data_IF_066224152328
#
_entry.id   IF_066224152328
#
_cell.length_a   1.000
_cell.length_b   1.000
_cell.length_c   1.000
_cell.angle_alpha   90.00
_cell.angle_beta   90.00
_cell.angle_gamma   90.00
#
_symmetry.space_group_name_H-M   'P 1'
#
loop_
_entity.id
_entity.type
_entity.pdbx_description
1 polymer ?
#
# COMPACT_ATOMS: atom_id res chain seq x y z
N UNK A 1 16.68 24.00 -11.87
CA UNK A 1 16.95 22.31 -10.71
C UNK A 1 15.44 22.16 -11.33
N UNK A 2 15.40 20.67 -11.20
CA UNK A 2 14.05 20.05 -12.00
C UNK A 2 13.04 20.19 -10.57
N UNK A 3 11.83 20.68 -11.17
CA UNK A 3 10.75 20.81 -10.07
C UNK A 3 9.93 19.19 -10.26
N UNK A 4 9.76 18.91 -8.81
CA UNK A 4 8.93 17.87 -8.72
C UNK A 4 7.68 17.79 -8.07
N UNK A 5 6.47 17.42 -8.64
CA UNK A 5 5.58 17.89 -7.99
C UNK A 5 4.54 16.44 -7.51
N UNK A 6 4.16 15.97 -6.32
CA UNK A 6 3.72 15.11 -5.28
C UNK A 6 2.62 15.21 -5.22
N UNK A 7 1.23 13.86 -5.76
CA UNK A 7 -0.06 14.20 -4.81
C UNK A 7 -0.19 12.75 -4.32
N UNK A 8 -0.04 12.55 -3.18
CA UNK A 8 -0.28 11.39 -2.59
C UNK A 8 -1.52 11.12 -1.62
N UNK A 9 -2.54 10.14 -2.08
CA UNK A 9 -3.20 9.74 -1.02
C UNK A 9 -3.07 9.81 0.43
N UNK A 10 -2.02 9.02 0.36
CA UNK A 10 -1.23 8.51 1.72
C UNK A 10 -0.62 9.86 2.26
N UNK A 11 -0.84 10.38 3.72
CA UNK A 11 -0.34 11.33 4.88
C UNK A 11 1.20 10.70 4.71
N UNK A 12 2.43 11.55 4.25
CA UNK A 12 3.16 10.83 4.64
C UNK A 12 3.77 11.15 6.37
N UNK A 13 3.73 9.77 6.74
CA UNK A 13 3.85 9.32 8.17
C UNK A 13 5.23 8.13 8.18
N UNK A 14 6.31 8.21 8.77
CA UNK A 14 7.53 7.25 8.82
C UNK A 14 7.19 6.13 9.33
N UNK A 15 5.77 6.52 10.64
CA UNK A 15 5.53 5.67 11.79
C UNK A 15 4.15 5.35 11.74
N UNK A 16 3.59 5.75 10.71
CA UNK A 16 2.10 5.41 9.91
C UNK A 16 1.84 4.11 9.32
N UNK A 17 1.19 3.73 8.51
CA UNK A 17 1.09 2.09 8.06
C UNK A 17 1.57 2.22 6.84
N UNK A 18 1.91 0.72 6.22
CA UNK A 18 3.01 0.57 5.10
C UNK A 18 2.49 2.07 3.69
N UNK A 19 1.11 1.92 3.15
CA UNK A 19 0.71 2.82 1.97
C UNK A 19 1.93 4.35 3.00
N UNK A 20 1.66 5.02 4.12
CA UNK A 20 2.13 6.10 4.69
C UNK A 20 3.57 5.84 4.81
N UNK A 21 4.40 5.19 4.73
CA UNK A 21 5.97 4.68 4.90
C UNK A 21 6.35 4.69 3.48
N UNK A 22 5.32 4.04 2.81
CA UNK A 22 5.96 3.91 1.42
C UNK A 22 6.20 5.05 0.55
N UNK A 23 5.47 6.18 0.63
CA UNK A 23 5.21 7.54 0.80
C UNK A 23 6.34 8.43 0.98
N UNK A 24 6.88 8.30 2.47
CA UNK A 24 7.87 8.77 2.72
C UNK A 24 9.26 8.31 1.83
N UNK A 25 8.93 6.82 1.83
CA UNK A 25 10.05 6.43 0.86
C UNK A 25 10.10 6.95 -0.32
N UNK A 26 9.37 7.20 -1.30
CA UNK A 26 9.52 8.19 -2.36
C UNK A 26 9.86 9.65 -2.52
N UNK A 27 9.75 9.95 -1.32
CA UNK A 27 9.44 11.70 -0.59
C UNK A 27 11.09 11.47 -0.56
N UNK A 28 11.77 11.11 0.41
CA UNK A 28 12.89 10.58 0.42
C UNK A 28 14.06 10.16 -0.55
N UNK A 29 13.75 9.57 -1.26
CA UNK A 29 14.32 9.17 -2.46
C UNK A 29 14.75 10.35 -3.88
N UNK A 30 13.61 11.31 -3.78
CA UNK A 30 13.50 12.29 -4.75
C UNK A 30 14.19 13.82 -4.07
N UNK A 31 13.45 13.97 -2.26
CA UNK A 31 14.41 15.23 -1.76
C UNK A 31 15.79 15.14 -1.63
N UNK A 32 16.60 13.96 -1.74
CA UNK A 32 17.96 13.49 -2.03
C UNK A 32 18.58 13.56 -3.24
N UNK A 33 17.38 14.31 -4.40
CA UNK A 33 18.72 14.48 -5.84
C UNK A 33 18.54 16.25 -5.76
N UNK A 34 18.81 16.84 -4.88
CA UNK A 34 18.54 18.10 -4.90
C UNK A 34 17.78 18.89 -6.06
N UNK A 35 16.34 18.51 -5.65
CA UNK A 35 14.94 19.05 -6.53
C UNK A 35 14.63 20.02 -5.95
N UNK A 36 13.73 20.42 -6.56
CA UNK A 36 12.03 21.65 -5.56
C UNK A 36 11.23 20.27 -5.68
N UNK A 37 11.00 19.97 -4.28
CA UNK A 37 10.30 19.31 -4.59
C UNK A 37 8.86 20.20 -3.55
N UNK A 38 7.39 19.98 -4.35
CA UNK A 38 6.32 20.37 -3.91
C UNK A 38 5.54 19.50 -3.72
N UNK A 39 4.77 19.15 -2.75
CA UNK A 39 3.48 18.12 -2.06
C UNK A 39 2.26 19.11 -1.98
N UNK A 40 1.85 18.40 -3.22
CA UNK A 40 0.59 19.45 -3.61
C UNK A 40 -0.69 18.58 -3.28
N UNK A 41 -1.72 19.55 -2.53
CA UNK A 41 -2.61 18.82 -1.82
C UNK A 41 -4.36 19.61 -2.65
N UNK A 42 -4.09 19.38 -4.18
CA UNK A 42 -4.82 19.98 -5.10
C UNK A 42 -6.06 20.80 -4.20
N UNK A 43 -5.87 21.78 -3.48
CA UNK A 43 -7.29 22.22 -2.58
C UNK A 43 -8.12 23.30 -3.46
N UNK A 44 -9.28 22.23 -3.54
CA UNK A 44 -9.81 23.00 -4.29
C UNK A 44 -10.63 24.45 -3.96
N UNK A 45 -11.49 25.61 -5.16
CA UNK A 45 -11.75 26.72 -5.03
C UNK A 45 -13.20 26.81 -4.14
N UNK A 46 -12.72 27.42 -2.79
CA UNK A 46 -13.85 27.44 -2.10
C UNK A 46 -15.42 28.74 -2.30
N UNK A 47 -14.45 29.33 -2.74
CA UNK A 47 -15.60 30.60 -3.28
C UNK A 47 -15.65 31.12 -5.43
N UNK A 48 -15.96 30.99 -5.32
CA UNK A 48 -16.53 31.47 -6.68
C UNK A 48 -17.76 31.68 -7.28
N UNK A 49 -17.83 32.44 -8.48
CA UNK A 49 -19.44 33.18 -8.78
C UNK A 49 -20.04 31.59 -9.80
N UNK A 50 -21.29 31.73 -10.01
CA UNK A 50 -21.66 31.06 -11.00
C UNK A 50 -21.07 31.21 -12.58
N UNK A 51 -20.94 32.58 -12.69
CA UNK A 51 -20.52 32.38 -14.36
C UNK A 51 -18.95 31.54 -14.09
N UNK A 52 -18.15 31.69 -13.04
CA UNK A 52 -16.59 31.09 -13.22
C UNK A 52 -17.21 29.14 -12.86
N UNK A 53 -18.60 28.98 -12.26
CA UNK A 53 -18.46 27.52 -12.13
C UNK A 53 -19.07 27.29 -13.99
N UNK A 54 -20.02 28.11 -14.42
CA UNK A 54 -20.65 27.42 -15.61
C UNK A 54 -19.33 27.61 -17.09
N UNK A 55 -18.87 28.17 -16.64
CA UNK A 55 -16.77 28.13 -17.47
C UNK A 55 -15.93 26.94 -17.30
N UNK A 56 -16.39 26.96 -15.97
CA UNK A 56 -15.30 25.51 -15.53
C UNK A 56 -15.75 24.64 -16.25
N UNK A 57 -17.51 24.21 -15.99
CA UNK A 57 -18.24 22.58 -16.33
C UNK A 57 -17.67 23.02 -17.94
N UNK A 58 -17.96 23.89 -19.18
CA UNK A 58 -18.07 24.25 -20.27
C UNK A 58 -16.52 23.41 -20.84
N UNK A 59 -15.17 24.47 -19.92
CA UNK A 59 -14.00 24.02 -19.90
C UNK A 59 -13.70 22.81 -19.53
N UNK A 60 -14.22 22.08 -18.92
CA UNK A 60 -14.56 20.30 -18.46
C UNK A 60 -14.52 19.61 -19.17
N UNK A 61 -15.93 19.83 -20.21
CA UNK A 61 -16.64 19.43 -21.08
C UNK A 61 -15.89 19.18 -22.19
N UNK A 62 -15.00 20.29 -22.77
CA UNK A 62 -13.87 20.34 -23.76
C UNK A 62 -12.85 19.83 -23.51
N UNK A 63 -12.72 19.39 -22.40
CA UNK A 63 -11.34 18.58 -21.85
C UNK A 63 -11.66 17.74 -21.57
N UNK A 64 -12.12 16.55 -21.32
CA UNK A 64 -12.91 15.39 -21.28
C UNK A 64 -13.03 15.30 -22.73
N UNK A 65 -13.77 15.66 -23.82
CA UNK A 65 -13.86 15.48 -25.46
C UNK A 65 -12.36 15.25 -25.26
N UNK A 66 -11.28 15.92 -25.43
CA UNK A 66 -10.38 16.19 -26.02
C UNK A 66 -9.37 15.26 -25.30
N UNK A 67 -9.28 14.72 -24.07
CA UNK A 67 -8.04 14.48 -23.52
C UNK A 67 -8.12 13.11 -22.61
N UNK A 68 -9.74 12.85 -22.35
CA UNK A 68 -9.93 11.25 -21.43
C UNK A 68 -10.87 11.22 -22.49
N UNK A 69 -11.44 11.11 -23.15
CA UNK A 69 -13.26 10.52 -23.52
C UNK A 69 -14.16 10.02 -23.11
N UNK A 70 -15.30 10.47 -23.35
CA UNK A 70 -16.38 10.07 -22.96
C UNK A 70 -17.01 8.34 -22.24
N UNK A 71 -16.69 7.65 -23.48
CA UNK A 71 -16.69 6.21 -23.22
C UNK A 71 -15.78 5.62 -22.10
N UNK A 72 -15.02 6.52 -21.56
CA UNK A 72 -14.30 6.09 -20.28
C UNK A 72 -15.66 5.72 -18.85
N UNK A 73 -16.34 6.58 -18.95
CA UNK A 73 -17.58 6.83 -18.02
C UNK A 73 -19.27 6.03 -18.39
N UNK A 74 -19.20 5.03 -17.78
CA UNK A 74 -20.18 4.20 -17.84
C UNK A 74 -21.75 5.29 -16.99
N UNK A 75 -22.40 5.22 -18.15
CA UNK A 75 -24.07 6.31 -17.68
C UNK A 75 -23.86 7.91 -17.38
N UNK A 76 -24.83 8.11 -17.90
CA UNK A 76 -25.54 9.49 -17.63
C UNK A 76 -25.13 10.34 -16.10
N UNK A 77 -25.31 9.50 -14.81
CA UNK A 77 -24.41 9.72 -13.45
C UNK A 77 -23.10 9.73 -13.16
N UNK A 78 -22.44 8.48 -14.26
CA UNK A 78 -21.20 8.79 -13.84
C UNK A 78 -20.39 10.36 -14.62
N UNK A 79 -21.28 10.44 -16.23
CA UNK A 79 -20.23 11.27 -16.73
C UNK A 79 -20.60 12.66 -16.31
N UNK A 80 -21.80 12.86 -15.54
CA UNK A 80 -22.21 14.16 -14.52
C UNK A 80 -21.20 14.10 -13.42
N UNK A 81 -21.06 13.13 -13.39
CA UNK A 81 -19.84 13.07 -11.42
C UNK A 81 -18.72 13.74 -12.24
N UNK A 82 -18.19 13.34 -13.50
CA UNK A 82 -16.95 13.25 -14.19
C UNK A 82 -16.78 14.62 -14.36
N UNK A 83 -17.90 15.30 -15.25
CA UNK A 83 -17.85 16.98 -15.46
C UNK A 83 -17.23 17.74 -14.66
N UNK A 84 -18.63 17.44 -13.13
CA UNK A 84 -18.16 18.45 -12.26
C UNK A 84 -16.55 18.10 -11.35
N UNK A 85 -16.52 16.98 -11.34
CA UNK A 85 -15.13 16.69 -10.77
C UNK A 85 -13.57 17.37 -11.51
N UNK A 86 -14.05 17.59 -12.87
CA UNK A 86 -13.00 18.11 -13.70
C UNK A 86 -13.32 19.51 -13.79
N UNK A 87 -14.30 19.99 -13.52
CA UNK A 87 -14.44 21.41 -13.43
C UNK A 87 -13.95 22.12 -12.36
N UNK A 88 -14.10 21.26 -11.17
CA UNK A 88 -13.42 21.45 -9.84
C UNK A 88 -11.80 22.07 -9.74
N UNK A 89 -11.05 20.77 -10.74
CA UNK A 89 -9.94 20.36 -10.57
C UNK A 89 -8.85 21.19 -11.69
N UNK A 90 -9.57 21.76 -12.66
CA UNK A 90 -8.94 21.85 -13.94
C UNK A 90 -8.40 23.09 -13.62
N UNK A 91 -9.08 24.25 -12.97
CA UNK A 91 -8.05 25.50 -12.50
C UNK A 91 -6.80 25.53 -11.42
N UNK A 92 -6.67 24.07 -10.44
CA UNK A 92 -5.96 24.26 -9.67
C UNK A 92 -4.72 22.87 -9.64
N UNK A 93 -5.14 22.12 -11.11
CA UNK A 93 -3.72 21.27 -11.69
C UNK A 93 -3.58 21.87 -13.11
N UNK A 94 -4.18 21.63 -14.30
CA UNK A 94 -4.37 22.07 -15.12
C UNK A 94 -3.82 23.39 -15.59
N UNK A 95 -4.35 24.79 -15.24
CA UNK A 95 -4.19 25.67 -15.24
C UNK A 95 -3.07 26.19 -14.14
N UNK A 96 -2.29 25.45 -13.52
CA UNK A 96 -1.57 25.63 -12.91
C UNK A 96 -0.20 25.56 -13.02
N UNK A 97 -0.47 24.23 -13.93
CA UNK A 97 0.90 23.34 -14.60
C UNK A 97 1.08 23.27 -15.68
N UNK A 98 0.32 23.85 -16.90
CA UNK A 98 0.27 24.23 -18.05
C UNK A 98 1.47 24.97 -18.34
N UNK A 99 2.51 24.37 -19.40
CA UNK A 99 3.76 24.49 -19.65
C UNK A 99 4.89 24.99 -18.99
N UNK A 100 4.61 24.46 -17.99
CA UNK A 100 5.51 24.21 -17.25
C UNK A 100 6.62 22.93 -16.74
N UNK A 101 7.98 23.16 -16.88
CA UNK A 101 8.36 22.40 -17.19
C UNK A 101 9.03 21.39 -15.83
N UNK A 102 8.05 20.31 -15.38
CA UNK A 102 7.91 19.74 -14.22
C UNK A 102 7.87 17.84 -14.52
N UNK A 103 8.33 17.51 -13.52
CA UNK A 103 7.72 15.79 -13.37
C UNK A 103 6.90 15.54 -11.92
N UNK A 104 5.23 15.01 -12.37
CA UNK A 104 4.69 14.55 -11.95
C UNK A 104 4.67 13.11 -11.18
N UNK A 105 4.37 12.84 -9.86
CA UNK A 105 5.02 11.79 -9.16
C UNK A 105 3.40 11.14 -8.89
N UNK A 106 2.94 10.48 -9.38
CA UNK A 106 1.74 9.89 -9.12
C UNK A 106 1.34 8.51 -8.65
N UNK A 107 0.99 8.60 -7.10
CA UNK A 107 0.91 7.81 -6.18
C UNK A 107 -0.51 6.72 -6.17
N UNK A 108 -1.68 7.54 -6.61
CA UNK A 108 -2.85 7.23 -6.05
C UNK A 108 -3.15 6.97 -7.78
N UNK A 109 -3.52 5.95 -7.96
CA UNK A 109 -3.54 4.86 -9.46
C UNK A 109 -5.32 5.32 -9.68
N UNK A 110 -6.01 5.34 -8.62
CA UNK A 110 -7.33 5.85 -9.29
C UNK A 110 -7.06 7.08 -8.67
N UNK A 111 -6.85 7.84 -8.72
CA UNK A 111 -7.05 9.37 -9.20
C UNK A 111 -6.65 10.25 -10.68
N UNK A 112 -7.88 9.71 -11.64
CA UNK A 112 -7.62 10.05 -12.67
C UNK A 112 -7.59 11.47 -13.20
N UNK A 113 -8.37 12.62 -12.75
CA UNK A 113 -8.30 14.11 -13.15
C UNK A 113 -6.78 14.69 -12.96
N UNK A 114 -6.01 14.00 -12.03
CA UNK A 114 -4.77 14.35 -11.55
C UNK A 114 -3.91 13.56 -12.84
N UNK A 115 -3.85 12.35 -13.14
CA UNK A 115 -2.84 12.18 -14.26
C UNK A 115 -3.32 12.36 -16.06
N UNK A 116 -4.93 12.87 -16.12
CA UNK A 116 -4.82 13.33 -17.42
C UNK A 116 -4.86 14.75 -17.45
N UNK A 117 -4.85 15.18 -16.10
CA UNK A 117 -4.49 16.92 -16.86
C UNK A 117 -2.82 17.16 -16.16
N UNK A 118 -2.11 16.48 -15.20
CA UNK A 118 -1.19 16.85 -15.69
C UNK A 118 -0.18 16.01 -16.84
N UNK A 119 -0.96 14.91 -17.49
CA UNK A 119 -0.12 14.67 -18.84
C UNK A 119 -0.84 15.80 -20.41
N UNK A 120 -1.65 16.09 -19.71
CA UNK A 120 -2.33 17.24 -21.13
C UNK A 120 -1.72 18.61 -20.46
N UNK A 121 -1.03 18.92 -19.52
CA UNK A 121 -0.33 19.78 -19.09
C UNK A 121 1.03 20.19 -19.59
N UNK A 122 1.79 18.98 -20.08
CA UNK A 122 3.26 18.37 -20.07
C UNK A 122 3.75 18.02 -19.81
N UNK A 123 3.48 17.51 -18.16
CA UNK A 123 4.27 17.11 -17.49
C UNK A 123 4.84 15.62 -17.80
N UNK A 124 6.60 15.62 -17.17
CA UNK A 124 6.66 13.95 -17.33
C UNK A 124 5.85 13.27 -16.15
N UNK A 125 5.30 12.16 -16.24
CA UNK A 125 4.49 11.19 -15.16
C UNK A 125 5.45 10.16 -15.03
N UNK A 126 5.85 10.37 -13.28
CA UNK A 126 5.86 8.81 -13.01
C UNK A 126 4.98 8.12 -12.04
N UNK A 127 4.68 7.28 -12.29
CA UNK A 127 4.10 6.19 -11.19
C UNK A 127 4.56 5.41 -10.39
N UNK A 128 4.25 5.77 -9.31
CA UNK A 128 4.24 4.76 -7.79
C UNK A 128 2.96 4.18 -7.61
N UNK A 129 2.77 3.46 -7.66
CA UNK A 129 1.53 2.71 -7.60
C UNK A 129 1.89 1.48 -5.91
N UNK A 130 1.47 1.82 -4.93
CA UNK A 130 1.17 1.25 -4.45
C UNK A 130 1.00 -0.36 -4.13
N UNK A 131 0.34 -0.69 -4.92
CA UNK A 131 -0.47 -2.27 -6.18
C UNK A 131 -1.11 -1.56 -6.84
N UNK A 132 -1.08 -2.88 -7.81
CA UNK A 132 -2.38 -3.16 -8.83
C UNK A 132 -3.30 -3.36 -7.96
N UNK A 133 -4.45 -2.17 -7.77
CA UNK A 133 -5.59 -1.83 -7.30
C UNK A 133 -6.82 -2.91 -7.79
N UNK A 134 -6.72 -2.68 -9.37
CA UNK A 134 -7.34 -4.21 -9.63
C UNK A 134 -7.16 -5.52 -9.97
N UNK A 135 -5.93 -5.87 -8.80
CA UNK A 135 -5.96 -7.38 -8.31
C UNK A 135 -6.11 -7.50 -6.74
N UNK A 136 -6.15 -6.39 -6.13
CA UNK A 136 -6.52 -6.40 -5.01
C UNK A 136 -7.66 -7.12 -4.48
N UNK A 137 -8.34 -8.04 -3.86
CA UNK A 137 -9.70 -8.36 -3.66
C UNK A 137 -10.87 -7.23 -3.39
N UNK A 138 -11.73 -7.77 -3.80
CA UNK A 138 -12.97 -6.59 -3.27
C UNK A 138 -12.72 -5.19 -4.10
N UNK A 139 -12.00 -4.77 -4.25
CA UNK A 139 -11.55 -3.04 -5.13
C UNK A 139 -12.63 -3.36 -6.65
N UNK A 140 -13.29 -2.23 -6.44
CA UNK A 140 -13.90 -1.34 -7.68
C UNK A 140 -13.55 0.07 -8.50
N UNK A 141 -13.43 -0.69 -9.44
CA UNK A 141 -12.90 0.52 -10.36
C UNK A 141 -13.90 1.62 -10.43
N UNK A 142 -13.73 3.22 -9.65
CA UNK A 142 -14.29 4.10 -9.54
C UNK A 142 -14.89 5.05 -10.85
N UNK A 143 -14.30 4.35 -11.91
CA UNK A 143 -14.85 4.91 -13.50
C UNK A 143 -15.78 3.61 -13.94
N UNK A 144 -16.20 2.40 -14.15
CA UNK A 144 -16.38 1.36 -15.20
C UNK A 144 -17.32 0.31 -13.99
N UNK A 145 -17.04 0.88 -12.78
CA UNK A 145 -17.84 -0.05 -11.50
C UNK A 145 -17.38 -1.34 -11.57
N UNK A 146 -16.56 -1.94 -12.32
CA UNK A 146 -15.88 -3.23 -12.58
C UNK A 146 -15.51 -3.91 -11.31
N UNK A 147 -15.82 -4.78 -10.43
CA UNK A 147 -14.70 -5.58 -9.02
C UNK A 147 -13.79 -6.30 -10.09
N UNK A 148 -12.60 -6.04 -9.08
CA UNK A 148 -11.42 -6.86 -8.95
C UNK A 148 -11.65 -8.49 -9.25
N UNK A 149 -10.91 -9.13 -10.16
CA UNK A 149 -10.16 -8.51 -11.04
C UNK A 149 -10.17 -7.93 -12.43
N UNK A 150 -11.59 -7.56 -12.97
CA UNK A 150 -12.09 -7.24 -14.15
C UNK A 150 -11.67 -5.98 -14.91
N UNK A 151 -11.14 -5.20 -14.36
CA UNK A 151 -10.85 -3.90 -14.72
C UNK A 151 -8.77 -3.68 -14.53
N UNK A 152 -8.72 -4.60 -15.02
CA UNK A 152 -7.08 -5.08 -14.56
C UNK A 152 -6.66 -4.12 -16.10
N UNK A 153 -7.04 -4.08 -17.16
CA UNK A 153 -7.03 -3.79 -18.33
C UNK A 153 -6.97 -2.40 -18.40
N UNK A 154 -8.12 -1.77 -17.82
CA UNK A 154 -8.43 -0.26 -17.15
C UNK A 154 -7.20 -0.12 -16.70
N UNK A 155 -6.49 -0.19 -15.72
CA UNK A 155 -5.43 0.28 -15.09
C UNK A 155 -4.63 0.31 -15.75
N UNK A 156 -4.10 -0.54 -16.36
CA UNK A 156 -2.96 -0.93 -17.38
C UNK A 156 -2.85 0.30 -18.91
N UNK A 157 -4.18 0.73 -19.27
CA UNK A 157 -4.33 1.70 -19.86
C UNK A 157 -3.91 3.51 -19.41
N UNK A 158 -4.06 3.42 -18.42
CA UNK A 158 -3.95 4.48 -17.50
C UNK A 158 -2.36 4.45 -17.13
N UNK A 159 -1.86 3.37 -16.69
CA UNK A 159 -0.16 3.21 -16.54
C UNK A 159 0.34 3.61 -17.83
N UNK A 160 -0.06 2.99 -19.00
CA UNK A 160 0.67 3.56 -20.13
C UNK A 160 0.65 4.76 -20.38
N UNK A 161 -0.14 5.94 -19.96
CA UNK A 161 0.05 7.32 -19.94
C UNK A 161 1.45 7.68 -19.32
N UNK A 162 1.96 6.96 -18.26
CA UNK A 162 3.34 7.14 -17.65
C UNK A 162 4.42 7.47 -18.58
N UNK A 163 5.51 8.12 -18.49
CA UNK A 163 6.94 7.91 -18.42
C UNK A 163 7.59 6.78 -18.16
N UNK A 164 7.22 6.75 -17.00
CA UNK A 164 7.81 5.20 -15.87
C UNK A 164 6.85 5.09 -15.10
N UNK A 165 6.58 3.87 -14.71
CA UNK A 165 6.04 3.08 -13.36
C UNK A 165 7.01 2.32 -12.71
N UNK A 166 7.13 2.49 -11.56
CA UNK A 166 7.91 1.67 -10.32
C UNK A 166 7.30 1.18 -9.36
N UNK A 167 6.99 -0.15 -9.65
CA UNK A 167 6.24 -0.94 -8.98
C UNK A 167 6.62 -1.82 -8.09
N UNK A 168 6.14 -2.27 -6.57
CA UNK A 168 6.50 -2.51 -5.51
C UNK A 168 6.92 -3.72 -5.42
N UNK A 169 6.44 -4.95 -6.38
CA UNK A 169 6.35 -5.85 -6.89
C UNK A 169 7.01 -6.41 -7.59
N UNK A 170 8.17 -7.58 -7.79
CA UNK A 170 8.69 -8.11 -8.93
C UNK A 170 7.42 -8.72 -9.82
N UNK A 171 6.62 -9.27 -9.60
CA UNK A 171 4.70 -9.82 -10.05
C UNK A 171 4.64 -9.08 -10.92
N UNK A 172 3.89 -7.50 -10.48
CA UNK A 172 3.42 -6.64 -10.48
C UNK A 172 4.31 -5.89 -12.06
N UNK A 173 5.85 -5.49 -11.80
CA UNK A 173 6.81 -5.01 -12.18
C UNK A 173 6.92 -6.32 -13.80
N UNK A 174 6.83 -7.43 -13.61
CA UNK A 174 6.80 -8.17 -14.69
C UNK A 174 5.55 -8.48 -15.48
N UNK A 175 4.16 -8.02 -14.74
CA UNK A 175 3.28 -8.23 -15.90
C UNK A 175 2.86 -7.17 -16.41
N UNK A 176 3.33 -5.56 -15.81
CA UNK A 176 3.43 -4.73 -16.65
C UNK A 176 4.23 -4.22 -17.97
N UNK A 177 5.56 -5.04 -18.05
CA UNK A 177 6.42 -5.34 -18.52
C UNK A 177 5.49 -6.04 -19.87
N UNK A 178 5.33 -6.68 -19.67
CA UNK A 178 4.24 -7.93 -20.78
C UNK A 178 3.26 -7.02 -21.46
N UNK A 179 2.45 -6.17 -20.90
CA UNK A 179 1.46 -5.07 -21.40
C UNK A 179 2.47 -3.85 -22.06
N UNK A 180 3.81 -3.98 -21.79
CA UNK A 180 4.87 -2.91 -22.68
C UNK A 180 4.93 -1.74 -21.81
N UNK A 181 4.52 -1.71 -20.53
CA UNK A 181 4.82 -0.44 -20.05
C UNK A 181 6.40 -0.41 -19.54
N UNK A 182 6.54 0.32 -19.62
CA UNK A 182 8.27 1.12 -18.87
C UNK A 182 8.45 0.92 -17.18
N UNK A 183 7.91 -0.19 -16.89
CA UNK A 183 8.27 -0.79 -15.52
C UNK A 183 9.10 -1.29 -14.89
N UNK A 184 9.84 -0.55 -13.70
CA UNK A 184 10.93 -0.90 -12.95
C UNK A 184 10.28 -1.26 -11.64
N UNK A 185 11.18 -2.41 -11.12
CA UNK A 185 11.22 -2.74 -9.77
C UNK A 185 11.43 -1.78 -8.50
N UNK A 186 10.78 -1.54 -7.98
CA UNK A 186 11.37 -0.53 -6.49
C UNK A 186 10.74 -1.14 -5.64
N UNK A 187 11.51 -1.96 -4.58
CA UNK A 187 11.41 -2.55 -3.81
C UNK A 187 10.78 -1.93 -2.46
N UNK A 188 10.03 -1.97 -1.51
CA UNK A 188 9.84 -1.42 -0.11
C UNK A 188 10.89 -1.68 0.49
N UNK A 189 10.95 -0.43 1.22
CA UNK A 189 12.41 -0.28 2.03
C UNK A 189 11.54 0.91 3.13
N UNK A 190 12.06 0.85 4.70
CA UNK A 190 11.32 1.69 5.61
C UNK A 190 12.09 2.67 5.60
N UNK A 191 10.92 4.14 5.62
CA UNK A 191 12.04 5.20 5.99
C UNK A 191 13.05 5.19 6.80
N UNK A 192 13.98 6.06 6.99
CA UNK A 192 15.49 6.36 8.24
C UNK A 192 14.76 6.18 9.03
N UNK A 193 13.67 7.09 9.73
CA UNK A 193 13.08 6.92 10.78
C UNK A 193 12.60 5.86 11.51
N UNK A 194 11.76 4.94 10.51
CA UNK A 194 11.26 3.67 10.67
C UNK A 194 12.54 2.95 10.98
N UNK A 195 13.17 2.89 10.34
CA UNK A 195 14.48 1.87 9.97
C UNK A 195 15.07 1.74 11.45
N UNK A 196 15.83 3.13 11.93
CA UNK A 196 16.36 3.36 13.21
C UNK A 196 15.57 2.64 14.27
N UNK A 197 14.20 2.91 14.43
CA UNK A 197 13.29 1.98 15.46
C UNK A 197 13.77 0.68 15.56
N UNK A 198 13.40 0.04 13.93
CA UNK A 198 13.47 -1.60 14.26
C UNK A 198 14.48 -1.74 14.29
N UNK A 199 15.87 -0.91 14.03
CA UNK A 199 17.36 -1.33 14.39
C UNK A 199 17.51 -1.06 16.50
N UNK A 200 16.97 -0.77 16.91
CA UNK A 200 16.62 -0.50 18.13
C UNK A 200 16.08 -1.47 18.52
N UNK A 201 14.75 -2.02 17.89
CA UNK A 201 14.15 -3.05 18.61
C UNK A 201 15.15 -4.20 18.61
N UNK A 202 15.55 -4.59 17.05
CA UNK A 202 16.63 -5.90 17.24
C UNK A 202 17.89 -5.78 18.19
N UNK A 203 18.19 -4.59 18.92
CA UNK A 203 19.36 -4.64 19.71
C UNK A 203 19.16 -5.04 21.05
N UNK A 204 17.49 -4.46 21.02
CA UNK A 204 17.19 -4.87 22.96
C UNK A 204 16.61 -6.24 22.53
N UNK A 205 16.08 -6.96 21.63
CA UNK A 205 16.05 -8.39 21.20
C UNK A 205 17.23 -9.41 21.33
N UNK A 206 18.00 -8.77 21.19
CA UNK A 206 19.53 -9.52 20.88
C UNK A 206 20.27 -9.74 22.44
N UNK A 207 19.80 -8.76 23.06
CA UNK A 207 20.01 -9.15 24.31
C UNK A 207 18.97 -9.67 25.47
N UNK A 208 17.48 -9.87 25.03
CA UNK A 208 16.71 -10.34 25.50
C UNK A 208 17.07 -12.21 25.33
N UNK A 209 16.64 -12.27 23.96
CA UNK A 209 17.41 -13.75 23.65
C UNK A 209 18.80 -14.22 24.57
N UNK A 210 19.33 -13.67 24.75
CA UNK A 210 20.91 -14.28 25.36
C UNK A 210 19.82 -14.85 26.86
N UNK A 211 18.73 -14.16 27.44
CA UNK A 211 18.68 -15.07 29.20
C UNK A 211 16.99 -16.15 28.93
N UNK A 212 16.97 -15.62 27.68
CA UNK A 212 15.26 -16.09 27.65
C UNK A 212 15.32 -17.65 27.53
N UNK A 213 15.02 -18.37 28.61
CA UNK A 213 14.35 -19.46 29.16
C UNK A 213 12.67 -19.51 28.93
N UNK A 214 12.31 -21.23 28.74
CA UNK A 214 10.89 -20.85 28.71
C UNK A 214 10.31 -21.47 26.70
N UNK A 215 9.20 -21.75 26.85
CA UNK A 215 8.19 -22.49 25.98
C UNK A 215 8.75 -20.94 24.60
N UNK A 216 8.23 -21.43 23.42
CA UNK A 216 8.66 -20.57 22.09
C UNK A 216 7.64 -19.52 22.31
N UNK A 217 7.43 -18.42 21.85
CA UNK A 217 6.14 -17.70 21.62
C UNK A 217 6.07 -16.77 19.82
N UNK A 218 5.26 -17.21 19.67
CA UNK A 218 5.25 -16.41 17.87
C UNK A 218 3.97 -15.41 18.21
N UNK A 219 4.01 -14.26 17.35
CA UNK A 219 3.36 -13.26 17.16
C UNK A 219 1.78 -13.13 15.53
N UNK A 220 0.35 -12.95 15.71
CA UNK A 220 -0.14 -13.08 14.97
C UNK A 220 0.04 -11.47 14.99
N UNK A 221 0.49 -10.49 14.05
CA UNK A 221 -0.13 -9.26 14.26
C UNK A 221 -0.75 -8.49 12.74
N UNK A 222 -1.39 -7.59 12.67
CA UNK A 222 -1.90 -7.10 11.11
C UNK A 222 -3.35 -6.41 11.69
N UNK A 223 -4.03 -5.53 11.04
CA UNK A 223 -5.34 -4.81 10.82
C UNK A 223 -5.83 -5.50 10.33
N UNK A 224 -7.08 -5.67 11.10
CA UNK A 224 -8.00 -6.69 10.77
C UNK A 224 -9.25 -5.86 9.97
N UNK A 225 -8.62 -4.52 9.57
CA UNK A 225 -9.92 -3.53 9.03
C UNK A 225 -9.25 -3.69 7.11
N UNK A 226 -7.95 -4.58 6.60
CA UNK A 226 -7.72 -4.85 5.80
C UNK A 226 -8.02 -5.97 5.37
N UNK A 227 -8.89 -6.61 4.15
CA UNK A 227 -9.94 -7.87 4.22
C UNK A 227 -8.53 -8.89 4.14
N UNK A 228 -7.87 -8.88 2.81
CA UNK A 228 -6.64 -9.80 3.48
C UNK A 228 -5.99 -10.30 4.63
N UNK A 229 -5.44 -9.69 5.19
CA UNK A 229 -4.85 -9.38 6.59
C UNK A 229 -6.31 -10.05 7.59
N UNK A 230 -7.35 -9.51 7.38
CA UNK A 230 -8.34 -10.02 8.45
C UNK A 230 -8.44 -11.48 8.08
N UNK A 231 -8.81 -11.96 7.01
CA UNK A 231 -8.76 -13.30 6.27
C UNK A 231 -7.91 -14.29 6.94
N UNK A 232 -6.53 -14.00 6.68
CA UNK A 232 -5.12 -14.84 7.01
C UNK A 232 -5.12 -14.84 8.42
N UNK A 233 -5.36 -13.61 9.22
CA UNK A 233 -5.28 -13.70 10.71
C UNK A 233 -6.35 -14.81 11.26
N UNK A 234 -7.64 -14.96 10.53
CA UNK A 234 -8.30 -15.44 11.13
C UNK A 234 -8.55 -16.70 10.52
N UNK A 235 -7.41 -17.53 9.52
CA UNK A 235 -7.27 -18.92 9.39
C UNK A 235 -6.22 -19.43 10.36
N UNK A 236 -5.41 -18.53 10.52
CA UNK A 236 -4.42 -18.55 11.48
C UNK A 236 -5.34 -18.76 12.92
N UNK A 237 -6.16 -18.40 13.20
CA UNK A 237 -6.67 -18.46 14.90
C UNK A 237 -7.60 -19.41 14.83
N UNK A 238 -8.13 -19.94 13.82
CA UNK A 238 -9.43 -21.30 13.55
C UNK A 238 -8.50 -22.12 13.55
N UNK A 239 -7.39 -22.32 12.66
CA UNK A 239 -5.86 -23.36 12.65
C UNK A 239 -5.41 -23.89 13.91
N UNK A 240 -5.34 -22.96 14.86
CA UNK A 240 -3.57 -23.33 15.78
C UNK A 240 -5.22 -23.23 17.26
N UNK A 241 -6.24 -22.79 17.26
CA UNK A 241 -7.49 -23.22 18.15
C UNK A 241 -8.13 -24.46 18.02
N UNK A 242 -8.03 -25.08 16.50
CA UNK A 242 -8.37 -26.57 16.43
C UNK A 242 -7.28 -27.32 17.16
N UNK A 243 -5.65 -27.35 17.35
CA UNK A 243 -4.88 -28.22 17.88
C UNK A 243 -5.01 -28.11 19.33
N UNK A 244 -4.96 -29.63 20.05
CA UNK A 244 -5.30 -30.21 20.78
C UNK A 244 -4.19 -29.19 21.97
N UNK A 245 -2.94 -29.55 21.50
CA UNK A 245 -1.69 -29.22 22.89
C UNK A 245 -0.92 -27.95 21.35
N UNK A 246 -0.47 -26.92 21.92
CA UNK A 246 0.83 -26.46 21.31
C UNK A 246 1.68 -26.13 22.33
N UNK A 247 3.25 -26.49 21.96
CA UNK A 247 3.94 -26.38 22.52
C UNK A 247 4.85 -24.95 22.73
N UNK A 248 4.30 -24.18 22.61
CA UNK A 248 4.38 -22.62 22.14
C UNK A 248 3.16 -21.48 22.19
N UNK A 249 3.33 -20.22 22.77
CA UNK A 249 2.12 -19.40 22.87
C UNK A 249 2.14 -18.54 21.60
N UNK A 250 1.04 -18.09 21.38
CA UNK A 250 0.57 -17.06 19.99
C UNK A 250 -0.18 -16.50 20.53
N UNK A 251 0.25 -15.03 20.51
CA UNK A 251 0.21 -13.79 20.16
C UNK A 251 -1.31 -13.29 19.58
N UNK A 252 -1.99 -12.98 19.93
CA UNK A 252 -2.63 -12.35 18.64
C UNK A 252 -3.13 -10.91 18.77
N UNK A 253 -2.72 -10.01 17.99
CA UNK A 253 -3.07 -8.50 18.27
C UNK A 253 -2.81 -7.46 16.83
N UNK A 254 -2.89 -6.07 17.08
CA UNK A 254 -3.10 -5.20 15.86
C UNK A 254 -4.00 -4.52 15.79
N UNK A 255 -4.37 -3.25 14.89
CA UNK A 255 -5.39 -2.66 14.75
C UNK A 255 -6.75 -3.45 14.57
N UNK A 256 -7.91 -2.69 15.11
CA UNK A 256 -9.49 -3.86 14.93
C UNK A 256 -9.35 -5.18 15.49
N UNK A 257 -8.02 -6.12 15.93
CA UNK A 257 -7.79 -7.63 16.04
C UNK A 257 -9.10 -7.81 16.80
N UNK A 258 -10.15 -7.03 17.71
CA UNK A 258 -10.50 -7.71 18.53
C UNK A 258 -12.39 -7.37 17.46
N UNK A 259 -12.41 -7.14 16.55
CA UNK A 259 -13.31 -7.95 15.79
C UNK A 259 -12.90 -8.98 15.05
N UNK A 260 -11.85 -9.75 15.31
CA UNK A 260 -11.78 -11.18 15.24
C UNK A 260 -12.57 -12.16 15.75
N UNK A 261 -13.37 -13.45 15.21
CA UNK A 261 -13.69 -14.17 16.27
C UNK A 261 -12.52 -15.16 17.10
N UNK A 262 -12.41 -14.87 18.24
CA UNK A 262 -11.61 -14.99 19.19
C UNK A 262 -11.68 -16.29 19.63
N UNK A 263 -10.93 -17.68 19.37
CA UNK A 263 -11.62 -18.67 20.08
C UNK A 263 -10.80 -19.03 21.43
N UNK A 264 -11.43 -20.01 21.96
CA UNK A 264 -11.03 -19.94 23.16
C UNK A 264 -9.58 -21.27 22.77
N UNK A 265 -8.64 -20.80 23.79
CA UNK A 265 -7.15 -22.26 23.84
C UNK A 265 -5.91 -21.45 24.52
N UNK A 266 -6.19 -22.38 25.54
CA UNK A 266 -4.92 -22.11 26.43
C UNK A 266 -4.09 -21.01 26.35
N UNK A 267 -3.20 -21.68 24.78
CA UNK A 267 -1.99 -21.27 24.58
C UNK A 267 -2.28 -20.12 23.75
N UNK A 268 -3.30 -19.58 23.31
CA UNK A 268 -4.02 -18.54 22.20
C UNK A 268 -3.91 -17.11 23.25
N UNK A 269 -3.44 -16.02 23.54
CA UNK A 269 -3.54 -14.66 24.16
C UNK A 269 -3.94 -13.74 22.99
N UNK A 270 -4.92 -12.87 23.24
CA UNK A 270 -5.63 -11.97 22.10
C UNK A 270 -5.65 -10.45 22.98
N UNK A 271 -5.09 -10.03 22.49
CA UNK A 271 -4.70 -8.29 22.96
C UNK A 271 -5.94 -6.97 22.62
N UNK A 272 -5.95 -7.69 21.25
CA UNK A 272 -7.17 -6.58 20.41
C UNK A 272 -6.00 -5.33 19.78
N UNK A 273 -6.57 -4.02 20.25
CA UNK A 273 -5.89 -3.24 19.49
C UNK A 273 -4.56 -3.08 20.01
N UNK A 274 -3.36 -2.81 20.00
CA UNK A 274 -2.38 -2.94 20.95
C UNK A 274 -1.84 -0.97 20.65
N UNK A 275 -1.38 -0.66 22.12
CA UNK A 275 -0.50 0.52 22.20
C UNK A 275 0.68 0.03 21.40
N UNK A 276 1.48 1.42 21.36
CA UNK A 276 2.52 1.04 20.35
C UNK A 276 4.23 0.82 21.57
N UNK A 277 3.47 0.59 22.76
CA UNK A 277 4.77 0.30 24.07
C UNK A 277 4.35 -1.05 23.71
N UNK A 278 2.96 -1.91 23.64
CA UNK A 278 2.64 -3.06 23.80
C UNK A 278 3.05 -3.26 22.43
N UNK A 279 3.00 -2.92 20.96
CA UNK A 279 3.52 -3.74 20.33
C UNK A 279 5.23 -3.67 20.28
N UNK A 280 5.88 -3.03 20.93
CA UNK A 280 7.51 -3.03 20.91
C UNK A 280 7.78 -4.12 21.83
N UNK A 281 6.84 -3.97 23.36
CA UNK A 281 7.33 -5.54 24.11
C UNK A 281 6.98 -6.62 23.62
N UNK A 282 5.72 -6.89 22.68
CA UNK A 282 5.75 -7.78 21.84
C UNK A 282 6.94 -8.75 21.11
N UNK A 283 7.42 -7.30 20.11
CA UNK A 283 8.23 -7.56 19.28
C UNK A 283 9.44 -7.74 19.97
N UNK A 284 9.79 -7.32 21.31
CA UNK A 284 11.16 -7.35 21.74
C UNK A 284 11.25 -8.92 22.33
N UNK A 285 10.17 -9.87 22.95
CA UNK A 285 9.76 -10.98 23.31
C UNK A 285 9.56 -12.31 22.56
N UNK A 286 8.53 -12.14 21.50
CA UNK A 286 8.45 -13.35 21.15
C UNK A 286 9.48 -13.49 20.01
N UNK A 287 9.33 -15.23 19.91
CA UNK A 287 10.57 -15.75 18.68
C UNK A 287 10.07 -15.64 17.17
N UNK A 288 9.43 -15.11 17.04
CA UNK A 288 8.88 -15.05 15.59
C UNK A 288 7.92 -14.33 15.50
N UNK A 289 7.38 -13.96 13.68
CA UNK A 289 5.97 -13.57 13.74
C UNK A 289 5.36 -14.79 12.71
N UNK A 290 3.86 -14.62 12.61
CA UNK A 290 3.47 -15.82 11.58
C UNK A 290 2.31 -15.02 10.77
N UNK A 291 2.60 -14.35 9.47
CA UNK A 291 1.84 -13.97 8.82
C UNK A 291 0.94 -15.24 7.48
N UNK A 292 -0.22 -15.33 7.19
CA UNK A 292 -0.74 -15.63 6.60
C UNK A 292 -1.95 -14.45 5.91
N UNK A 293 -1.80 -14.76 4.80
CA UNK A 293 -2.58 -13.45 3.81
C UNK A 293 -2.94 -14.56 2.17
N UNK A 294 -4.40 -14.23 1.87
CA UNK A 294 -4.13 -14.65 0.25
C UNK A 294 -3.42 -14.10 -0.93
N UNK A 295 -3.31 -14.64 -1.56
CA UNK A 295 -2.64 -14.21 -2.67
C UNK A 295 -3.73 -12.39 -3.37
N UNK A 296 -3.24 -11.54 -3.15
CA UNK A 296 -3.37 -10.59 -3.25
C UNK A 296 -2.03 -9.60 -4.36
N UNK A 297 -2.31 -8.27 -5.30
CA UNK A 297 -1.30 -7.90 -5.29
C UNK A 297 -0.24 -6.63 -4.13
N UNK A 298 0.57 -6.08 -4.79
CA UNK A 298 1.57 -5.11 -3.65
C UNK A 298 2.51 -5.88 -2.93
N UNK A 299 3.21 -5.56 -2.06
CA UNK A 299 3.96 -6.36 -0.90
C UNK A 299 3.65 -6.47 0.44
N UNK A 300 3.94 -7.07 0.72
CA UNK A 300 3.44 -6.75 2.99
C UNK A 300 4.96 -6.05 3.13
N UNK A 301 5.17 -4.84 3.84
CA UNK A 301 6.04 -4.26 4.28
C UNK A 301 6.43 -5.10 5.69
N UNK A 302 5.53 -5.63 6.23
CA UNK A 302 5.52 -5.69 7.37
C UNK A 302 6.55 -6.80 7.27
N UNK A 303 6.54 -8.18 6.47
CA UNK A 303 8.10 -8.32 6.35
C UNK A 303 8.94 -7.97 6.19
N UNK A 304 9.42 -6.77 5.78
CA UNK A 304 10.39 -5.96 5.22
C UNK A 304 11.17 -5.78 6.78
N UNK A 305 10.23 -4.64 7.41
CA UNK A 305 10.41 -3.81 8.48
C UNK A 305 10.60 -5.10 10.10
N UNK A 306 9.95 -6.37 10.07
CA UNK A 306 10.19 -7.28 10.98
C UNK A 306 11.45 -8.33 10.59
N UNK A 307 12.29 -8.16 9.43
CA UNK A 307 13.20 -8.76 9.54
C UNK A 307 14.27 -7.69 9.98
N UNK A 308 14.26 -6.27 9.69
CA UNK A 308 15.13 -5.17 10.13
C UNK A 308 15.25 -5.02 11.33
N UNK A 309 14.20 -5.49 12.37
CA UNK A 309 13.74 -5.92 13.91
C UNK A 309 14.64 -7.20 14.28
N UNK A 310 15.32 -7.81 13.57
CA UNK A 310 15.61 -9.05 14.03
C UNK A 310 14.70 -10.19 14.43
N UNK A 311 13.71 -9.82 13.36
CA UNK A 311 12.68 -11.22 13.70
C UNK A 311 12.75 -12.01 12.49
N UNK A 312 12.47 -12.90 13.04
CA UNK A 312 11.69 -14.52 12.05
C UNK A 312 10.34 -14.06 11.67
N UNK A 313 10.67 -14.36 10.37
CA UNK A 313 9.19 -14.08 9.89
C UNK A 313 8.63 -15.52 9.15
N UNK A 314 7.63 -16.35 9.22
CA UNK A 314 6.72 -17.61 9.10
C UNK A 314 5.98 -16.68 8.29
N UNK A 315 5.54 -17.24 7.26
CA UNK A 315 4.91 -16.49 6.11
C UNK A 315 4.48 -17.59 4.62
N UNK A 316 3.03 -17.56 4.89
CA UNK A 316 2.44 -18.72 3.52
C UNK A 316 3.12 -17.29 2.24
N UNK A 317 3.22 -18.73 1.28
CA UNK A 317 3.31 -18.50 0.00
C UNK A 317 2.65 -16.72 -0.71
N UNK A 318 1.81 -16.90 -0.20
CA UNK A 318 1.21 -15.59 -1.08
C UNK A 318 1.60 -14.75 -0.39
N UNK A 319 1.73 -14.40 0.77
CA UNK A 319 2.88 -13.35 1.83
C UNK A 319 3.80 -13.19 1.39
N UNK A 320 4.74 -14.17 1.23
CA UNK A 320 6.08 -14.09 0.87
C UNK A 320 6.65 -13.63 -0.33
N UNK A 321 6.22 -14.07 -1.54
CA UNK A 321 6.18 -14.26 -2.78
C UNK A 321 7.28 -12.95 -3.50
N UNK A 322 7.17 -12.02 -2.48
CA UNK A 322 8.59 -10.89 -3.48
C UNK A 322 9.65 -11.43 -1.91
N UNK A 323 9.70 -12.25 -1.18
CA UNK A 323 10.37 -12.08 -0.06
C UNK A 323 11.33 -13.97 0.00
N UNK A 324 10.69 -14.81 -0.43
CA UNK A 324 10.70 -16.17 -0.01
C UNK A 324 12.67 -16.48 0.02
N UNK A 325 13.81 -15.38 -0.92
CA UNK A 325 14.52 -15.63 -0.86
C UNK A 325 15.33 -14.75 0.46
N UNK A 326 14.65 -13.96 1.59
CA UNK A 326 15.35 -13.09 1.76
C UNK A 326 15.93 -14.32 3.12
N UNK A 327 17.22 -13.91 3.69
CA UNK A 327 17.40 -14.61 5.17
C UNK A 327 16.46 -14.28 6.19
N UNK A 328 15.93 -15.41 7.14
CA UNK A 328 14.70 -15.12 8.04
C UNK A 328 13.24 -14.88 7.57
N UNK A 329 13.14 -15.59 5.95
CA UNK A 329 12.10 -15.55 5.79
C UNK A 329 11.56 -17.13 5.79
N UNK A 330 10.92 -17.95 6.14
CA UNK A 330 10.79 -19.11 6.26
C UNK A 330 8.89 -19.40 5.84
N UNK A 331 9.02 -20.10 4.50
CA UNK A 331 8.09 -19.73 3.91
C UNK A 331 7.08 -21.30 3.92
N UNK A 332 6.04 -21.19 4.36
CA UNK A 332 5.25 -22.21 4.13
C UNK A 332 4.01 -22.25 3.28
N UNK A 333 3.77 -23.28 2.92
CA UNK A 333 2.29 -23.88 1.97
C UNK A 333 1.02 -24.08 2.46
N UNK A 334 1.12 -24.99 3.70
CA UNK A 334 0.24 -26.06 4.13
C UNK A 334 0.58 -25.52 5.80
N UNK A 335 -0.39 -25.59 6.68
CA UNK A 335 -0.33 -25.12 8.31
C UNK A 335 0.46 -26.66 8.14
N UNK A 336 0.56 -27.49 7.99
CA UNK A 336 1.28 -28.68 8.99
C UNK A 336 3.24 -28.58 8.70
N UNK A 337 3.05 -27.65 7.32
CA UNK A 337 4.74 -27.28 7.27
C UNK A 337 5.38 -26.14 8.55
N UNK A 338 3.63 -24.97 8.64
CA UNK A 338 4.00 -24.21 9.76
C UNK A 338 4.88 -24.68 10.60
N UNK A 339 4.00 -25.73 11.17
CA UNK A 339 3.94 -26.47 12.43
C UNK A 339 5.15 -27.10 12.66
N UNK A 340 6.07 -27.03 11.77
CA UNK A 340 7.19 -28.07 11.54
C UNK A 340 8.01 -27.14 11.60
N UNK A 341 8.26 -25.72 11.53
CA UNK A 341 8.75 -24.59 10.94
C UNK A 341 8.85 -23.79 12.51
N UNK A 342 7.95 -23.78 13.60
CA UNK A 342 7.56 -23.37 14.47
C UNK A 342 8.48 -24.11 15.69
#
# INVERSE_FOLDING_TARGET
METIVRYSKFASNPHGDGGSKRSVQIEELWRARNVDFIEEKFVLPKNYSVIQAMIWVLRSFLFISKYVGWNKFIGLKEKVKALLMYALRLPVIYDKYKGKDITFLWENTQDLPSLYMMKAAGAKIIAYPHNLESLVPTQVDITTHKQSPYWLYEEVERLKLCDEVYAISKEETWLLQLFGINAKYFPYYPPKAAEEEFLKIKALRDEVKKYKIGPKSFLILGSATNPPTRMGMQCLIDFFASQHDLSYTIYVGGYKSETLDCKPHSQIQYHGTLSVEKLQELLIEVDGIIINQPTTSGALTRIVENRIAGMPVYANFGAARDFYNLPDVHVYNTFEELVILL
#
